data_IF_667257773847
#
_entry.id   IF_667257773847
#
_cell.length_a   1.000
_cell.length_b   1.000
_cell.length_c   1.000
_cell.angle_alpha   90.00
_cell.angle_beta   90.00
_cell.angle_gamma   90.00
#
_symmetry.space_group_name_H-M   'P 1'
#
loop_
_entity.id
_entity.type
_entity.pdbx_description
1 polymer ?
#
# COMPACT_ATOMS: atom_id res chain seq x y z
N UNK A 1 10.85 -4.48 -8.85
CA UNK A 1 10.43 -4.07 -7.92
C UNK A 1 10.18 -4.76 -6.55
N UNK A 2 9.64 -4.48 -5.61
CA UNK A 2 8.64 -5.09 -4.25
C UNK A 2 7.57 -5.15 -3.99
N UNK A 3 7.17 -4.66 -5.59
CA UNK A 3 5.57 -5.13 -5.20
C UNK A 3 5.20 -6.15 -6.00
N UNK A 4 4.72 -7.26 -5.36
CA UNK A 4 3.71 -8.20 -6.44
C UNK A 4 2.42 -8.55 -6.95
N UNK A 5 2.10 -8.98 -7.76
CA UNK A 5 1.19 -8.83 -8.30
C UNK A 5 0.02 -10.17 -7.90
N UNK A 6 -0.45 -10.82 -7.33
CA UNK A 6 -1.06 -11.42 -6.59
C UNK A 6 -2.65 -11.95 -7.75
N UNK A 7 -2.96 -13.45 -8.24
CA UNK A 7 -3.55 -13.43 -9.05
C UNK A 7 -4.28 -12.76 -10.47
N UNK A 8 -3.35 -11.84 -11.13
CA UNK A 8 -3.35 -10.73 -11.40
C UNK A 8 -4.08 -9.64 -11.07
N UNK A 9 -4.83 -10.37 -9.93
CA UNK A 9 -6.09 -9.36 -9.24
C UNK A 9 -5.41 -7.86 -8.44
N UNK A 10 -4.75 -8.26 -7.53
CA UNK A 10 -3.97 -6.80 -6.43
C UNK A 10 -2.20 -6.76 -6.58
N UNK A 11 -2.24 -5.92 -5.61
CA UNK A 11 -0.76 -5.54 -5.61
C UNK A 11 -0.68 -5.59 -4.20
N UNK A 12 0.78 -6.32 -3.82
CA UNK A 12 0.88 -6.39 -2.44
C UNK A 12 2.23 -6.00 -2.28
N UNK A 13 2.81 -5.17 -1.21
CA UNK A 13 4.30 -5.45 -1.08
C UNK A 13 4.28 -5.12 1.10
N UNK A 14 5.03 -5.91 1.28
CA UNK A 14 5.90 -5.96 2.78
C UNK A 14 6.95 -4.89 2.82
N UNK A 15 6.65 -3.88 4.33
CA UNK A 15 8.07 -3.20 4.97
C UNK A 15 8.25 -3.79 6.26
N UNK A 16 9.48 -3.43 6.40
CA UNK A 16 9.76 -4.15 7.84
C UNK A 16 10.39 -2.57 8.31
N UNK A 17 10.53 -2.86 9.83
CA UNK A 17 10.88 -1.34 10.73
C UNK A 17 10.84 -1.35 11.55
N UNK A 18 11.78 -0.74 12.71
CA UNK A 18 12.17 -1.15 13.66
C UNK A 18 11.17 -1.52 14.99
N UNK A 19 10.19 -0.32 15.24
CA UNK A 19 9.49 -0.80 15.87
C UNK A 19 8.10 -0.45 15.32
N UNK A 20 7.12 -0.62 16.42
CA UNK A 20 5.62 0.12 15.95
C UNK A 20 5.39 1.15 15.83
N UNK A 21 6.42 2.09 16.62
CA UNK A 21 6.28 3.65 16.00
C UNK A 21 6.37 4.14 14.75
N UNK A 22 7.65 3.34 13.96
CA UNK A 22 8.29 3.32 13.09
C UNK A 22 6.88 3.10 11.84
N UNK A 23 6.53 1.78 11.69
CA UNK A 23 5.68 0.92 11.24
C UNK A 23 3.96 2.16 11.48
N UNK A 24 4.03 2.19 12.02
CA UNK A 24 2.24 3.29 12.49
C UNK A 24 3.11 4.82 11.51
N UNK A 25 4.35 5.31 11.84
CA UNK A 25 4.64 6.40 11.22
C UNK A 25 4.21 6.14 9.26
N UNK A 26 4.95 5.18 8.83
CA UNK A 26 5.07 4.86 7.93
C UNK A 26 3.15 4.39 7.23
N UNK A 27 2.67 3.70 7.69
CA UNK A 27 0.88 3.77 7.75
C UNK A 27 -0.22 5.20 7.79
N UNK A 28 0.32 5.80 8.73
CA UNK A 28 0.04 7.08 8.50
C UNK A 28 0.18 8.16 6.84
N UNK A 29 1.58 8.35 7.04
CA UNK A 29 1.99 8.43 5.87
C UNK A 29 0.99 8.42 4.71
N UNK A 30 1.11 6.69 4.07
CA UNK A 30 0.87 6.14 3.08
C UNK A 30 -0.93 6.44 3.45
N UNK A 31 -1.44 6.05 4.44
CA UNK A 31 -2.71 6.77 4.65
C UNK A 31 -2.95 8.57 3.59
N UNK A 32 -2.21 9.62 4.33
CA UNK A 32 -2.37 10.68 3.26
C UNK A 32 -2.37 10.38 2.17
N UNK A 33 -1.60 10.26 1.29
CA UNK A 33 -1.23 9.90 -0.63
C UNK A 33 -2.68 8.95 -0.22
N UNK A 34 -2.96 8.20 0.17
CA UNK A 34 -4.31 7.16 -0.55
C UNK A 34 -5.62 8.64 -0.54
N UNK A 35 -5.65 9.20 0.81
CA UNK A 35 -6.88 10.12 0.30
C UNK A 35 -6.15 11.01 -0.36
N UNK A 36 -5.28 11.94 -0.82
CA UNK A 36 -4.81 12.97 -1.53
C UNK A 36 -5.24 12.31 -3.15
N UNK A 37 -4.77 10.92 -3.33
CA UNK A 37 -5.11 10.16 -4.51
C UNK A 37 -6.81 9.89 -4.66
N UNK A 38 -6.91 9.76 -3.81
CA UNK A 38 -8.78 9.12 -3.81
C UNK A 38 -8.69 7.95 -4.17
N UNK A 39 -8.03 6.99 -3.46
CA UNK A 39 -7.41 5.41 -4.00
C UNK A 39 -7.10 4.92 -2.54
N UNK A 40 -7.63 4.28 -2.01
CA UNK A 40 -7.49 3.32 -0.77
C UNK A 40 -6.41 1.86 -0.74
N UNK A 41 -5.91 2.13 -0.76
CA UNK A 41 -5.19 0.62 -0.16
C UNK A 41 -5.69 0.23 1.34
N UNK A 42 -5.92 -1.33 1.59
CA UNK A 42 -5.60 -2.12 2.43
C UNK A 42 -4.59 -2.19 2.91
N UNK A 43 -4.38 -2.23 5.07
CA UNK A 43 -3.34 -2.39 5.33
C UNK A 43 -3.38 -2.47 6.57
N UNK A 44 -2.59 -3.68 6.67
CA UNK A 44 -1.88 -4.60 7.67
C UNK A 44 -0.99 -3.85 8.68
N UNK A 45 -1.34 -3.48 9.90
CA UNK A 45 -0.32 -2.68 10.36
C UNK A 45 -0.30 -3.92 11.81
N UNK A 46 1.29 -3.98 11.39
CA UNK A 46 1.53 -5.19 13.44
C UNK A 46 3.26 -4.28 13.60
N UNK A 47 3.98 -5.24 14.74
CA UNK A 47 4.75 -4.80 15.40
C UNK A 47 6.30 -4.99 14.32
N UNK A 48 6.69 -3.86 14.21
CA UNK A 48 7.86 -4.12 12.73
C UNK A 48 7.40 -4.07 11.66
N UNK A 49 6.38 -4.09 10.95
CA UNK A 49 5.58 -4.34 9.34
C UNK A 49 4.21 -3.82 9.51
N UNK A 50 4.28 -3.74 7.94
CA UNK A 50 3.19 -3.07 7.21
C UNK A 50 3.13 -3.84 5.98
N UNK A 51 1.82 -4.46 5.45
CA UNK A 51 1.68 -5.06 4.36
C UNK A 51 0.26 -3.87 3.72
N UNK A 52 0.90 -3.52 2.49
CA UNK A 52 -0.33 -2.70 1.91
C UNK A 52 -1.36 -3.89 0.54
N UNK A 53 -2.17 -3.63 -0.01
CA UNK A 53 -2.93 -3.94 -0.92
C UNK A 53 -3.65 -3.39 -1.29
N UNK A 54 -3.44 -3.34 -2.88
CA UNK A 54 -4.11 -2.37 -3.73
C UNK A 54 -4.66 -3.18 -4.73
N UNK A 55 -6.06 -2.45 -4.81
CA UNK A 55 -6.84 -2.92 -6.20
C UNK A 55 -7.29 -1.55 -6.69
N UNK A 56 -8.19 -1.83 -7.67
CA UNK A 56 -9.21 -0.99 -7.96
C UNK A 56 -10.89 -1.82 -7.65
N UNK A 57 -11.49 -1.54 -6.76
CA UNK A 57 -12.76 -2.32 -6.00
C UNK A 57 -13.93 -2.23 -7.65
N UNK A 58 -14.05 -0.98 -7.87
CA UNK A 58 -14.82 -1.02 -8.72
C UNK A 58 -15.08 -2.08 -10.11
N UNK A 59 -13.82 -2.44 -10.70
CA UNK A 59 -13.91 -3.35 -11.33
C UNK A 59 -13.50 -5.30 -11.04
N UNK A 60 -12.95 -4.88 -9.85
CA UNK A 60 -12.35 -5.77 -8.91
C UNK A 60 -11.39 -6.64 -9.74
N UNK A 61 -10.07 -5.70 -9.88
CA UNK A 61 -8.89 -6.11 -10.58
C UNK A 61 -8.06 -4.59 -10.44
N UNK A 62 -6.96 -4.26 -11.50
CA UNK A 62 -5.97 -3.90 -11.63
C UNK A 62 -6.34 -2.66 -12.69
N UNK A 63 -5.90 -1.48 -12.18
CA UNK A 63 -6.06 -0.83 -13.37
C UNK A 63 -4.44 0.64 -13.10
N UNK A 64 -4.46 1.57 -14.03
CA UNK A 64 -3.38 2.29 -13.94
C UNK A 64 -3.67 3.17 -12.04
N UNK A 65 -4.50 3.13 -11.80
CA UNK A 65 -4.43 4.00 -10.38
C UNK A 65 -3.89 3.24 -9.55
N UNK A 66 -3.72 1.79 -9.57
CA UNK A 66 -2.80 1.16 -8.45
C UNK A 66 -1.45 1.31 -8.84
N UNK A 67 -1.03 0.80 -9.86
CA UNK A 67 0.27 1.06 -10.16
C UNK A 67 1.01 2.42 -9.84
N UNK A 68 0.07 3.76 -9.66
CA UNK A 68 0.53 5.03 -9.67
C UNK A 68 0.57 4.92 -8.11
N UNK A 69 -0.20 4.92 -7.10
CA UNK A 69 -0.25 4.84 -5.71
C UNK A 69 0.82 3.87 -5.63
N UNK A 70 1.34 2.47 -5.90
CA UNK A 70 2.23 1.82 -5.03
C UNK A 70 3.70 2.73 -5.89
N UNK A 71 3.73 3.72 -6.64
CA UNK A 71 4.65 4.61 -6.86
C UNK A 71 4.99 5.61 -6.31
N UNK A 72 3.43 6.04 -5.50
CA UNK A 72 3.86 7.43 -4.33
C UNK A 72 4.02 6.58 -3.53
N UNK A 73 3.73 4.96 -2.77
CA UNK A 73 3.96 4.72 -1.48
C UNK A 73 5.22 4.45 -1.44
N UNK A 74 6.26 3.93 -2.57
CA UNK A 74 7.16 3.88 -2.55
C UNK A 74 8.31 4.89 -2.62
N UNK A 75 7.86 6.39 -1.98
CA UNK A 75 8.34 7.19 -2.33
C UNK A 75 8.52 7.85 -0.33
N UNK A 76 8.05 7.23 0.26
CA UNK A 76 7.53 7.20 1.75
C UNK A 76 9.41 7.21 2.27
#
# INVERSE_FOLDING_TARGET
DDWGIVDGHHLERDWSFPDFASALEFTNAAGVICEAENHHADFELGWGRVKAIIWTHKIDGLTESDFVLAAKLDRI
#
